data_IF_056701793416
#
_entry.id   IF_056701793416
#
_cell.length_a   1.000
_cell.length_b   1.000
_cell.length_c   1.000
_cell.angle_alpha   90.00
_cell.angle_beta   90.00
_cell.angle_gamma   90.00
#
_symmetry.space_group_name_H-M   'P 1'
#
loop_
_entity.id
_entity.type
_entity.pdbx_description
1 polymer ?
#
# COMPACT_ATOMS: atom_id res chain seq x y z
N UNK A 1 6.83 -19.58 105.65
CA UNK A 1 7.63 -18.48 105.76
C UNK A 1 8.91 -19.32 105.49
N UNK A 2 10.02 -18.65 104.77
CA UNK A 2 10.96 -18.13 103.83
C UNK A 2 10.62 -18.20 102.86
N UNK A 3 11.63 -16.81 101.99
CA UNK A 3 11.85 -16.45 100.68
C UNK A 3 13.06 -17.41 100.01
N UNK A 4 12.87 -17.44 98.50
CA UNK A 4 12.91 -16.86 97.38
C UNK A 4 14.19 -16.17 96.88
N UNK A 5 15.07 -17.38 96.22
CA UNK A 5 15.77 -17.09 95.31
C UNK A 5 15.87 -17.66 94.36
N UNK A 6 15.42 -16.90 92.92
CA UNK A 6 15.42 -17.28 91.61
C UNK A 6 15.67 -16.11 91.23
N UNK A 7 16.64 -15.91 90.43
CA UNK A 7 17.73 -14.83 90.07
C UNK A 7 16.49 -14.22 88.66
N UNK A 8 15.93 -13.49 88.18
CA UNK A 8 15.62 -12.82 87.36
C UNK A 8 15.95 -13.32 85.96
N UNK A 9 15.78 -13.54 84.55
CA UNK A 9 16.05 -12.97 83.44
C UNK A 9 16.02 -11.81 82.93
N UNK A 10 17.14 -10.92 82.00
CA UNK A 10 17.04 -9.92 81.92
C UNK A 10 15.84 -9.59 80.83
N UNK A 11 15.34 -8.30 80.91
CA UNK A 11 13.86 -7.64 80.53
C UNK A 11 14.26 -7.56 78.77
N UNK A 12 13.18 -7.95 78.16
CA UNK A 12 13.20 -7.29 76.63
C UNK A 12 13.12 -5.74 76.05
N UNK A 13 13.70 -4.85 76.86
CA UNK A 13 13.45 -3.81 76.53
C UNK A 13 14.80 -2.63 76.24
N UNK A 14 15.46 -3.06 75.08
CA UNK A 14 16.52 -2.51 75.18
C UNK A 14 16.69 -2.64 73.31
N UNK A 15 15.83 -2.63 72.08
CA UNK A 15 15.96 -2.27 71.14
C UNK A 15 14.95 -1.07 70.69
N UNK A 16 16.41 0.57 70.69
CA UNK A 16 15.62 1.14 70.64
C UNK A 16 14.79 1.80 69.26
N UNK A 17 13.49 2.50 69.60
CA UNK A 17 12.50 2.87 68.05
C UNK A 17 13.28 2.85 67.00
N UNK A 18 14.56 3.93 67.87
CA UNK A 18 15.19 3.98 66.23
C UNK A 18 16.10 3.21 65.37
N UNK A 19 16.38 2.14 66.04
CA UNK A 19 17.12 1.21 64.59
C UNK A 19 16.05 0.54 64.03
N UNK A 20 14.53 0.03 64.20
CA UNK A 20 13.74 -0.49 63.75
C UNK A 20 13.15 0.81 62.49
N UNK A 21 13.27 2.06 63.34
CA UNK A 21 12.29 2.78 62.28
C UNK A 21 14.13 3.59 61.09
N UNK A 22 15.16 3.39 61.04
CA UNK A 22 16.58 3.40 60.41
C UNK A 22 16.24 1.92 59.18
N UNK A 23 15.91 0.94 59.68
CA UNK A 23 16.11 -0.46 59.14
C UNK A 23 14.74 -0.17 57.99
N UNK A 24 13.75 0.68 58.29
CA UNK A 24 12.33 0.83 57.35
C UNK A 24 12.68 1.90 56.61
N UNK A 25 13.14 3.11 56.89
CA UNK A 25 13.42 4.36 56.31
C UNK A 25 14.40 3.71 55.13
N UNK A 26 15.29 2.71 55.32
CA UNK A 26 16.47 2.56 54.66
C UNK A 26 15.79 1.79 53.14
N UNK A 27 15.14 0.67 53.70
CA UNK A 27 14.50 0.26 52.74
C UNK A 27 13.26 0.45 51.53
N UNK A 28 12.56 1.57 52.32
CA UNK A 28 12.08 2.49 51.95
C UNK A 28 12.19 3.50 50.79
N UNK A 29 13.67 4.01 51.43
CA UNK A 29 14.22 5.18 50.44
C UNK A 29 14.95 4.33 49.21
N UNK A 30 15.55 3.24 49.69
CA UNK A 30 16.01 2.27 48.55
C UNK A 30 14.95 1.53 47.77
N UNK A 31 13.87 1.72 47.95
CA UNK A 31 12.46 1.26 47.31
C UNK A 31 12.17 2.38 46.07
N UNK A 32 12.28 3.52 46.63
CA UNK A 32 11.35 4.70 46.19
C UNK A 32 13.07 5.11 45.20
N UNK A 33 14.12 4.94 45.45
CA UNK A 33 15.45 5.31 44.73
C UNK A 33 15.09 3.80 43.16
N UNK A 34 14.35 2.81 43.44
CA UNK A 34 13.93 2.40 42.34
C UNK A 34 13.02 2.03 41.89
N UNK A 35 11.73 2.69 42.64
CA UNK A 35 10.82 3.02 41.84
C UNK A 35 10.72 4.25 40.71
N UNK A 36 12.01 5.14 40.89
CA UNK A 36 11.84 6.50 40.14
C UNK A 36 12.67 6.10 39.13
N UNK A 37 13.90 5.33 39.23
CA UNK A 37 14.29 4.83 38.07
C UNK A 37 13.85 4.24 37.06
N UNK A 38 12.27 3.34 37.22
CA UNK A 38 11.63 2.77 36.28
C UNK A 38 10.36 3.06 35.78
N UNK A 39 10.41 4.48 36.14
CA UNK A 39 9.12 5.28 35.39
C UNK A 39 9.85 6.97 35.02
N UNK A 40 10.31 7.15 34.06
CA UNK A 40 10.27 8.44 33.48
C UNK A 40 9.14 8.48 32.48
N UNK A 41 8.05 9.18 32.50
CA UNK A 41 6.91 9.29 31.85
C UNK A 41 7.26 10.04 30.55
N UNK A 42 7.21 9.30 29.35
CA UNK A 42 7.00 10.20 27.86
C UNK A 42 5.68 10.08 27.93
N UNK A 43 5.16 11.30 28.84
CA UNK A 43 3.45 11.93 28.22
C UNK A 43 4.20 13.24 27.32
N UNK A 44 4.06 12.88 25.55
CA UNK A 44 3.32 13.72 25.40
C UNK A 44 1.50 13.24 24.51
N UNK A 45 0.37 14.22 24.96
CA UNK A 45 -0.67 13.89 25.23
C UNK A 45 -1.26 13.61 24.04
N UNK A 46 -2.31 12.47 23.56
CA UNK A 46 -3.02 12.33 22.95
C UNK A 46 -3.66 11.25 23.82
N UNK A 47 -4.81 11.81 24.29
CA UNK A 47 -6.27 10.60 24.37
C UNK A 47 -7.12 11.01 23.63
N UNK A 48 -6.86 9.61 22.37
CA UNK A 48 -7.89 9.05 21.72
C UNK A 48 -7.89 7.43 21.26
N UNK A 49 -7.02 6.63 21.91
CA UNK A 49 -6.50 5.77 21.78
C UNK A 49 -7.90 4.77 22.15
N UNK A 50 -9.04 4.90 22.72
CA UNK A 50 -9.68 4.15 23.34
C UNK A 50 -11.09 3.83 22.10
N UNK A 51 -11.04 4.39 20.90
CA UNK A 51 -12.26 3.91 20.26
C UNK A 51 -11.96 4.03 18.83
N UNK A 52 -10.82 3.18 18.75
CA UNK A 52 -10.21 2.73 17.12
C UNK A 52 -11.05 0.95 16.89
N UNK A 53 -11.00 0.37 18.08
CA UNK A 53 -11.23 -1.32 17.99
C UNK A 53 -12.35 -1.50 17.10
N UNK A 54 -13.45 -0.09 16.88
CA UNK A 54 -14.62 -1.21 16.19
C UNK A 54 -14.42 -1.28 14.44
N UNK A 55 -13.67 -0.57 13.68
CA UNK A 55 -13.78 -0.31 12.53
C UNK A 55 -12.56 -1.25 11.71
N UNK A 56 -11.47 -1.92 12.36
CA UNK A 56 -10.72 -2.72 11.60
C UNK A 56 -9.57 -1.93 10.96
N UNK A 57 -9.21 -0.51 11.09
CA UNK A 57 -8.30 0.34 10.54
C UNK A 57 -6.78 0.37 11.48
N UNK A 58 -5.85 0.34 11.88
CA UNK A 58 -5.03 0.47 12.29
C UNK A 58 -4.09 1.47 11.77
N UNK A 59 -4.11 2.89 12.44
CA UNK A 59 -3.06 3.79 11.83
C UNK A 59 -2.06 4.35 13.63
N UNK A 60 -1.16 4.05 12.65
CA UNK A 60 0.03 4.75 13.90
C UNK A 60 0.82 6.07 13.35
N UNK A 61 1.05 6.83 14.03
CA UNK A 61 1.43 8.04 13.76
C UNK A 61 3.33 8.44 12.94
N UNK A 62 3.94 7.24 12.70
CA UNK A 62 4.98 7.62 12.12
C UNK A 62 5.25 6.02 11.86
N UNK A 63 4.56 5.41 10.23
CA UNK A 63 5.10 4.15 9.90
C UNK A 63 6.18 4.31 8.47
N UNK A 64 7.52 4.39 9.32
CA UNK A 64 8.63 3.94 8.39
C UNK A 64 7.89 2.08 7.89
N UNK A 65 8.19 1.97 6.61
CA UNK A 65 7.89 0.76 6.47
C UNK A 65 8.56 -0.58 7.04
N UNK A 66 7.91 -1.00 8.07
CA UNK A 66 8.26 -2.06 8.54
C UNK A 66 9.28 -3.48 7.78
N UNK A 67 10.36 -3.28 7.79
CA UNK A 67 10.99 -4.40 7.13
C UNK A 67 11.43 -5.32 7.29
N UNK A 68 11.29 -6.74 6.83
CA UNK A 68 11.40 -7.01 7.72
C UNK A 68 13.61 -7.92 7.99
N UNK A 69 13.32 -8.50 8.81
CA UNK A 69 14.98 -8.97 9.34
C UNK A 69 15.15 -10.42 8.19
N UNK A 70 16.25 -10.02 7.29
CA UNK A 70 16.82 -11.54 6.72
C UNK A 70 17.31 -12.21 7.34
N UNK A 71 16.87 -13.44 6.85
CA UNK A 71 17.23 -14.90 6.95
C UNK A 71 18.26 -15.25 6.77
N UNK A 72 18.99 -16.36 7.36
CA UNK A 72 19.78 -16.96 7.06
C UNK A 72 20.19 -17.34 6.04
N UNK A 73 18.91 -18.03 5.36
CA UNK A 73 18.48 -18.39 3.70
C UNK A 73 19.05 -16.84 2.80
N UNK A 74 18.47 -16.04 3.23
CA UNK A 74 18.80 -14.77 2.30
C UNK A 74 20.23 -14.57 2.61
N UNK A 75 21.04 -14.90 3.39
CA UNK A 75 22.43 -13.91 3.45
C UNK A 75 23.50 -14.81 2.72
N UNK A 76 23.12 -16.23 3.03
CA UNK A 76 23.67 -17.29 2.24
C UNK A 76 23.03 -17.75 0.37
N UNK A 77 22.29 -17.25 0.32
CA UNK A 77 21.82 -17.83 -1.05
C UNK A 77 21.79 -16.68 -2.21
N UNK A 78 21.25 -14.96 -1.51
CA UNK A 78 21.17 -13.99 -2.20
C UNK A 78 22.71 -13.33 -2.36
N UNK A 79 23.20 -13.17 -3.87
CA UNK A 79 24.61 -12.42 -3.86
C UNK A 79 24.72 -11.30 -2.89
N UNK A 80 25.80 -10.76 -2.18
CA UNK A 80 26.02 -9.64 -1.26
C UNK A 80 25.78 -8.13 -1.99
N UNK A 81 26.05 -7.92 -3.31
CA UNK A 81 25.74 -6.70 -3.63
C UNK A 81 23.81 -6.90 -4.29
N UNK A 82 23.14 -7.69 -4.18
CA UNK A 82 22.11 -7.67 -4.48
C UNK A 82 21.14 -7.92 -3.23
N UNK A 83 21.48 -8.32 -2.11
CA UNK A 83 21.10 -8.35 -0.92
C UNK A 83 20.77 -6.76 -0.40
N UNK A 84 22.24 -5.93 -0.53
CA UNK A 84 22.38 -4.76 -0.16
C UNK A 84 21.37 -3.64 -0.93
N UNK A 85 20.92 -4.03 -2.37
CA UNK A 85 20.07 -3.16 -3.17
C UNK A 85 18.77 -3.41 -2.92
N UNK A 86 18.33 -5.00 -2.63
CA UNK A 86 16.94 -5.11 -1.73
C UNK A 86 16.82 -4.18 -1.15
N UNK A 87 17.22 -4.48 -0.17
CA UNK A 87 17.45 -3.61 1.21
C UNK A 87 17.46 -2.62 1.53
N UNK A 88 18.18 -1.82 0.34
CA UNK A 88 18.28 0.25 0.29
C UNK A 88 16.83 0.14 -0.04
N UNK A 89 16.78 -0.50 -1.79
CA UNK A 89 15.68 -0.11 -2.03
C UNK A 89 14.18 0.02 -1.67
N UNK A 90 14.24 -1.04 -0.47
CA UNK A 90 13.05 -1.24 0.21
C UNK A 90 12.79 -0.42 1.45
N UNK A 91 14.21 0.22 2.16
CA UNK A 91 14.04 1.35 3.10
C UNK A 91 13.56 2.54 2.15
N UNK A 92 14.34 3.06 1.18
CA UNK A 92 13.81 4.39 0.22
C UNK A 92 12.40 4.60 -0.20
N UNK A 93 11.67 3.36 -0.75
CA UNK A 93 10.77 2.99 -1.18
C UNK A 93 9.04 2.78 -0.29
N UNK A 94 9.75 2.18 0.76
CA UNK A 94 9.08 1.91 1.64
C UNK A 94 8.36 0.41 1.12
N UNK A 95 8.89 -0.30 0.50
CA UNK A 95 8.49 -1.80 -0.52
C UNK A 95 9.08 -2.72 0.54
N UNK A 96 8.71 -4.00 1.22
CA UNK A 96 9.34 -5.05 1.63
C UNK A 96 10.13 -5.70 0.26
N UNK A 97 11.94 -5.56 0.99
CA UNK A 97 13.05 -5.87 0.74
C UNK A 97 12.68 -7.46 0.37
N UNK A 98 12.46 -8.38 1.08
CA UNK A 98 11.97 -9.62 0.59
C UNK A 98 11.36 -10.21 -0.68
N UNK A 99 10.31 -8.93 -0.91
CA UNK A 99 9.56 -9.25 -2.25
C UNK A 99 10.40 -8.85 -3.54
N UNK A 100 11.00 -7.63 -3.47
CA UNK A 100 11.96 -7.36 -4.49
C UNK A 100 12.92 -8.28 -4.87
N UNK A 101 13.80 -9.26 -3.73
CA UNK A 101 14.10 -10.34 -3.22
C UNK A 101 13.40 -11.53 -4.50
N UNK A 102 12.29 -11.81 -3.74
CA UNK A 102 11.60 -12.89 -4.55
C UNK A 102 11.32 -12.91 -6.17
N UNK A 103 11.18 -11.44 -6.70
CA UNK A 103 10.93 -11.30 -7.59
C UNK A 103 12.54 -11.20 -8.76
N UNK A 104 13.64 -10.81 -8.21
CA UNK A 104 15.04 -11.11 -9.47
C UNK A 104 15.31 -12.64 -8.58
N UNK A 105 14.66 -13.52 -7.60
CA UNK A 105 14.89 -14.99 -7.63
C UNK A 105 14.52 -15.38 -8.80
N UNK A 106 12.89 -15.17 -8.53
CA UNK A 106 11.86 -15.63 -9.73
C UNK A 106 12.60 -15.30 -10.94
N UNK A 107 13.02 -14.57 -11.79
CA UNK A 107 13.55 -13.64 -12.66
C UNK A 107 14.85 -13.86 -13.19
N UNK A 108 15.59 -14.29 -12.42
CA UNK A 108 17.35 -13.79 -12.77
C UNK A 108 17.65 -15.20 -11.64
N UNK A 109 16.93 -15.34 -10.82
CA UNK A 109 18.25 -15.89 -9.54
C UNK A 109 19.40 -14.92 -8.92
N UNK A 110 18.89 -13.30 -9.41
CA UNK A 110 19.32 -12.63 -8.98
C UNK A 110 20.91 -12.38 -9.98
N UNK A 111 19.99 -12.43 -10.74
CA UNK A 111 21.19 -11.84 -11.95
C UNK A 111 22.25 -12.62 -12.35
N UNK A 112 22.23 -14.43 -12.21
CA UNK A 112 23.31 -15.50 -11.85
C UNK A 112 22.17 -16.63 -13.18
N UNK A 113 21.04 -16.65 -13.70
CA UNK A 113 21.16 -17.28 -14.60
C UNK A 113 21.85 -16.94 -15.73
N UNK A 114 22.15 -17.72 -16.87
CA UNK A 114 22.74 -17.81 -18.26
C UNK A 114 21.67 -17.77 -19.09
N UNK A 115 20.46 -16.97 -19.59
CA UNK A 115 19.21 -16.74 -19.50
C UNK A 115 19.24 -15.77 -20.64
N UNK A 116 18.57 -15.67 -21.80
CA UNK A 116 18.30 -14.31 -22.74
C UNK A 116 17.58 -13.46 -21.78
N UNK A 117 18.33 -12.29 -22.20
CA UNK A 117 17.67 -10.65 -21.75
C UNK A 117 18.03 -10.42 -20.48
N UNK A 118 19.35 -10.97 -19.87
CA UNK A 118 19.34 -10.93 -18.21
C UNK A 118 20.26 -10.26 -18.47
N UNK A 119 21.94 -10.43 -19.11
CA UNK A 119 22.91 -9.51 -19.19
C UNK A 119 23.33 -8.78 -20.54
N UNK A 120 22.48 -8.67 -21.28
CA UNK A 120 22.39 -8.22 -22.90
C UNK A 120 20.76 -8.87 -23.50
N UNK A 121 20.86 -7.64 -24.22
CA UNK A 121 19.38 -8.04 -25.71
C UNK A 121 18.30 -8.46 -24.30
N UNK A 122 16.84 -8.96 -24.99
CA UNK A 122 16.46 -9.41 -24.54
C UNK A 122 15.65 -10.84 -24.60
N UNK A 123 14.69 -11.39 -23.89
CA UNK A 123 14.33 -13.00 -23.93
C UNK A 123 12.55 -12.34 -24.68
N UNK A 124 12.75 -13.89 -25.37
CA UNK A 124 11.47 -14.08 -26.33
C UNK A 124 10.35 -13.10 -26.19
N UNK A 125 10.11 -12.84 -25.03
CA UNK A 125 8.99 -11.91 -24.93
C UNK A 125 9.43 -10.12 -24.89
N UNK A 126 10.69 -9.79 -25.40
CA UNK A 126 11.23 -8.22 -25.01
C UNK A 126 11.46 -7.91 -23.86
N UNK A 127 11.98 -8.94 -23.12
CA UNK A 127 12.30 -8.41 -21.28
C UNK A 127 13.50 -8.56 -21.36
N UNK A 128 14.38 -7.75 -20.35
CA UNK A 128 15.86 -7.07 -19.98
C UNK A 128 15.57 -6.97 -18.77
N UNK A 129 17.35 -7.20 -18.41
CA UNK A 129 17.94 -7.01 -17.31
C UNK A 129 17.56 -8.32 -16.01
N UNK A 130 18.45 -7.94 -14.90
CA UNK A 130 17.98 -9.17 -14.07
C UNK A 130 16.70 -8.93 -12.84
N UNK A 131 15.73 -7.74 -13.17
CA UNK A 131 14.48 -7.86 -12.94
C UNK A 131 13.29 -8.11 -14.32
N UNK A 132 14.16 -8.49 -15.07
CA UNK A 132 13.27 -8.83 -16.36
C UNK A 132 12.30 -7.68 -16.93
N UNK A 133 12.86 -6.79 -16.69
CA UNK A 133 11.48 -5.24 -17.52
C UNK A 133 11.36 -5.48 -18.85
N UNK A 134 9.97 -5.06 -18.97
CA UNK A 134 9.88 -4.74 -20.51
C UNK A 134 10.50 -3.99 -21.10
N UNK A 135 11.41 -4.18 -22.56
CA UNK A 135 12.07 -3.11 -22.96
C UNK A 135 12.52 -3.18 -23.93
N UNK A 136 11.18 -3.85 -25.08
CA UNK A 136 11.15 -3.66 -26.76
C UNK A 136 9.77 -3.06 -26.86
N UNK A 137 8.84 -1.99 -27.58
CA UNK A 137 7.98 -1.65 -27.80
C UNK A 137 7.09 -2.76 -28.90
N UNK A 138 6.26 -2.79 -28.91
CA UNK A 138 5.19 -3.85 -29.73
C UNK A 138 5.93 -5.01 -28.99
N UNK A 139 6.73 -5.40 -28.29
CA UNK A 139 6.66 -6.73 -27.99
C UNK A 139 5.74 -7.43 -26.63
N UNK A 140 5.85 -8.41 -26.18
CA UNK A 140 4.76 -9.09 -25.12
C UNK A 140 5.02 -8.12 -23.63
N UNK A 141 6.42 -8.28 -23.60
CA UNK A 141 6.72 -7.49 -22.48
C UNK A 141 5.94 -6.13 -22.22
N UNK A 142 6.45 -5.66 -23.78
CA UNK A 142 6.31 -4.38 -23.69
C UNK A 142 7.28 -3.47 -23.45
N UNK A 143 7.44 -2.19 -23.01
CA UNK A 143 8.33 -1.03 -22.94
C UNK A 143 8.36 -0.36 -21.42
N UNK A 144 7.97 -0.99 -20.25
CA UNK A 144 8.15 -0.88 -19.13
C UNK A 144 9.27 0.28 -18.80
N UNK A 145 10.34 -0.59 -19.01
CA UNK A 145 11.72 0.43 -18.64
C UNK A 145 11.29 1.60 -19.17
N UNK A 146 11.26 2.31 -20.09
CA UNK A 146 10.99 3.37 -21.19
C UNK A 146 12.05 3.33 -21.52
N UNK A 147 11.93 3.25 -23.07
CA UNK A 147 12.85 3.91 -23.75
C UNK A 147 13.68 2.60 -24.22
N UNK A 148 15.28 3.37 -24.49
CA UNK A 148 16.11 1.74 -25.21
C UNK A 148 16.43 1.15 -23.40
N UNK A 149 17.18 0.30 -23.66
CA UNK A 149 17.86 -0.94 -22.63
C UNK A 149 18.40 -0.14 -21.85
N UNK A 150 19.38 1.22 -22.52
CA UNK A 150 20.54 1.68 -21.70
C UNK A 150 20.51 2.87 -22.44
N UNK A 151 20.62 4.27 -21.81
CA UNK A 151 20.30 5.76 -21.81
C UNK A 151 20.62 6.28 -21.28
N UNK A 152 20.85 7.75 -20.93
CA UNK A 152 20.63 9.05 -20.53
C UNK A 152 19.73 9.28 -19.42
N UNK A 153 19.83 9.67 -18.40
CA UNK A 153 19.06 9.49 -17.51
C UNK A 153 17.44 11.03 -18.18
N UNK A 154 18.61 11.58 -18.44
CA UNK A 154 18.11 12.72 -18.42
C UNK A 154 16.76 12.41 -20.48
N UNK A 155 17.05 11.77 -21.24
CA UNK A 155 16.37 10.65 -22.19
C UNK A 155 15.61 9.55 -22.25
N UNK A 156 15.42 9.30 -20.41
CA UNK A 156 14.00 8.48 -20.29
C UNK A 156 13.08 9.11 -20.55
N UNK A 157 11.68 8.79 -21.08
CA UNK A 157 10.18 9.19 -20.97
C UNK A 157 10.11 8.92 -19.72
N UNK A 158 9.22 9.86 -19.41
CA UNK A 158 8.22 9.70 -17.98
C UNK A 158 7.17 8.67 -17.71
N UNK A 159 6.77 7.84 -18.71
CA UNK A 159 6.47 7.06 -18.67
C UNK A 159 7.12 5.44 -18.43
N UNK A 160 8.19 5.46 -18.43
CA UNK A 160 9.41 4.90 -18.16
C UNK A 160 9.18 4.38 -16.54
N UNK A 161 10.35 3.20 -16.12
CA UNK A 161 10.42 3.02 -14.91
C UNK A 161 11.68 3.28 -14.41
N UNK A 162 12.86 2.85 -15.68
CA UNK A 162 13.92 3.14 -15.15
C UNK A 162 14.62 4.28 -13.97
N UNK A 163 15.32 3.89 -13.93
CA UNK A 163 16.13 4.88 -12.36
C UNK A 163 17.61 5.08 -12.70
N UNK A 164 17.86 6.26 -12.58
CA UNK A 164 19.24 6.28 -11.84
C UNK A 164 19.74 5.70 -10.76
N UNK A 165 19.70 4.45 -10.41
CA UNK A 165 20.17 4.32 -9.03
C UNK A 165 21.43 4.02 -8.07
N UNK A 166 22.65 4.41 -8.93
CA UNK A 166 23.66 4.46 -8.51
C UNK A 166 24.04 6.08 -8.57
N UNK A 167 23.39 7.05 -9.44
CA UNK A 167 23.62 8.44 -9.84
C UNK A 167 24.68 8.75 -11.01
N UNK A 168 25.35 7.81 -12.00
CA UNK A 168 25.94 7.87 -12.87
C UNK A 168 25.73 8.56 -14.13
N UNK A 169 24.10 9.15 -14.34
CA UNK A 169 23.41 9.84 -15.88
C UNK A 169 23.12 8.94 -16.35
N UNK A 170 23.12 7.40 -16.08
CA UNK A 170 22.28 6.41 -16.89
C UNK A 170 21.77 5.86 -16.57
N UNK A 171 20.43 5.52 -16.99
CA UNK A 171 19.66 4.26 -16.78
C UNK A 171 19.99 2.94 -17.47
N UNK A 172 20.09 2.13 -16.88
CA UNK A 172 20.82 0.48 -17.22
C UNK A 172 19.66 -0.56 -17.04
N UNK A 173 19.32 -1.32 -17.64
CA UNK A 173 18.24 -2.08 -17.33
C UNK A 173 19.02 -3.52 -17.08
N UNK A 174 20.34 -3.47 -17.36
CA UNK A 174 21.18 -5.02 -16.88
C UNK A 174 21.93 -3.96 -15.93
N UNK A 175 21.82 -3.08 -15.13
CA UNK A 175 22.86 -2.94 -13.80
C UNK A 175 21.52 -3.46 -12.63
N UNK A 176 21.39 -4.11 -11.78
CA UNK A 176 21.06 -4.34 -10.29
C UNK A 176 20.62 -2.88 -9.83
N UNK A 177 21.94 -1.75 -9.81
CA UNK A 177 21.32 -0.55 -9.25
C UNK A 177 20.62 0.41 -9.33
N UNK A 178 20.09 0.13 -11.13
CA UNK A 178 18.94 0.97 -11.86
C UNK A 178 18.22 -0.19 -11.44
N UNK A 179 18.17 -1.16 -12.06
CA UNK A 179 16.91 -2.24 -11.60
C UNK A 179 15.81 -2.65 -11.02
N UNK A 180 16.77 -2.37 -9.79
CA UNK A 180 15.98 -2.99 -8.54
C UNK A 180 15.23 -1.60 -8.27
N UNK A 181 15.43 -0.52 -8.19
CA UNK A 181 14.86 0.90 -7.49
C UNK A 181 13.42 0.49 -8.56
N UNK A 182 13.88 0.54 -10.24
CA UNK A 182 13.04 0.58 -10.65
C UNK A 182 11.71 -0.03 -10.72
N UNK A 183 11.83 -1.35 -9.94
CA UNK A 183 11.34 -2.53 -9.34
C UNK A 183 10.19 -2.31 -8.55
N UNK A 184 10.97 -1.52 -7.26
CA UNK A 184 10.27 -0.98 -6.36
C UNK A 184 8.95 0.14 -7.10
N UNK A 185 9.37 0.90 -7.87
CA UNK A 185 8.91 2.02 -8.14
C UNK A 185 7.47 1.36 -9.19
N UNK A 186 8.06 0.25 -9.94
CA UNK A 186 7.19 -0.35 -10.52
C UNK A 186 6.18 -1.01 -9.73
N UNK A 187 6.44 -1.32 -8.56
CA UNK A 187 5.56 -2.71 -8.34
C UNK A 187 4.53 -1.49 -7.28
N UNK A 188 4.97 -0.23 -6.76
CA UNK A 188 4.32 0.84 -6.14
C UNK A 188 3.18 0.91 -7.29
N UNK A 189 3.87 1.81 -8.53
CA UNK A 189 2.52 2.10 -9.42
C UNK A 189 1.53 1.49 -9.61
N UNK A 190 1.44 0.23 -9.10
CA UNK A 190 0.44 -1.38 -9.55
C UNK A 190 0.11 -1.67 -8.22
N UNK A 191 -0.06 -0.80 -7.35
CA UNK A 191 -0.46 -0.66 -6.20
C UNK A 191 -0.11 -2.08 -5.04
N UNK A 192 1.32 -2.27 -4.79
CA UNK A 192 1.48 -2.66 -4.25
C UNK A 192 1.27 -2.55 -2.31
N UNK A 193 1.10 -1.40 -2.06
CA UNK A 193 0.55 -0.83 -1.34
C UNK A 193 -1.06 -1.42 -0.82
N UNK A 194 -1.50 -1.77 -1.75
CA UNK A 194 -3.23 -2.32 -1.50
C UNK A 194 -3.03 -3.55 -1.60
N UNK A 195 -2.57 -4.67 -2.33
CA UNK A 195 -2.48 -5.94 -3.02
C UNK A 195 -1.32 -6.04 -2.96
N UNK A 196 -0.57 -6.47 -2.42
CA UNK A 196 1.11 -7.44 -2.83
C UNK A 196 1.10 -7.93 -3.77
N UNK A 197 0.26 -9.28 -3.40
CA UNK A 197 0.05 -10.35 -4.69
C UNK A 197 -0.66 -9.79 -5.99
N UNK A 198 -1.35 -8.71 -5.91
CA UNK A 198 -1.58 -8.48 -7.61
C UNK A 198 -0.88 -7.43 -7.95
N UNK A 199 -0.31 -6.32 -6.98
CA UNK A 199 1.05 -5.53 -7.81
C UNK A 199 1.92 -6.49 -8.32
N UNK A 200 2.41 -7.80 -8.13
CA UNK A 200 3.25 -8.98 -8.10
C UNK A 200 2.22 -9.41 -9.28
N UNK A 201 0.99 -9.60 -9.61
CA UNK A 201 0.84 -10.63 -11.04
C UNK A 201 0.52 -8.86 -12.01
N UNK A 202 0.42 -7.75 -11.34
CA UNK A 202 0.93 -6.24 -12.55
C UNK A 202 2.22 -6.86 -13.19
N UNK A 203 2.91 -7.14 -12.33
CA UNK A 203 4.70 -7.46 -12.77
C UNK A 203 4.78 -8.44 -13.94
N UNK A 204 4.22 -9.77 -13.99
CA UNK A 204 4.18 -10.84 -14.87
C UNK A 204 2.81 -11.39 -15.33
N UNK A 205 1.80 -10.91 -14.85
CA UNK A 205 0.36 -11.59 -15.38
C UNK A 205 0.22 -12.74 -15.09
N UNK A 206 0.38 -13.72 -14.01
CA UNK A 206 0.55 -15.08 -13.69
C UNK A 206 0.52 -15.22 -12.37
N UNK A 207 -0.49 -16.32 -12.09
CA UNK A 207 -0.75 -16.26 -10.52
C UNK A 207 0.26 -17.43 -9.88
N UNK A 208 1.00 -17.96 -10.55
CA UNK A 208 1.67 -19.14 -10.14
C UNK A 208 2.87 -18.22 -10.06
N UNK A 209 3.58 -17.23 -10.58
CA UNK A 209 4.72 -16.29 -10.40
C UNK A 209 4.37 -15.61 -9.07
N UNK A 210 3.44 -15.14 -9.08
CA UNK A 210 2.61 -14.40 -7.40
C UNK A 210 2.85 -15.54 -6.73
N UNK A 211 2.92 -16.58 -6.74
CA UNK A 211 2.58 -18.10 -5.57
C UNK A 211 4.35 -18.14 -5.93
N UNK A 212 4.55 -18.28 -6.84
CA UNK A 212 6.40 -18.60 -6.21
C UNK A 212 7.31 -17.16 -5.67
N UNK A 213 6.94 -15.90 -6.05
CA UNK A 213 7.73 -14.49 -5.31
C UNK A 213 7.24 -14.92 -4.26
N UNK A 214 5.95 -15.21 -3.54
CA UNK A 214 5.38 -14.55 -2.24
C UNK A 214 6.21 -16.02 -1.33
N UNK A 215 6.32 -17.28 -1.92
CA UNK A 215 7.61 -18.36 -1.27
C UNK A 215 8.43 -17.85 -1.31
N UNK A 216 9.14 -17.37 -2.20
CA UNK A 216 10.64 -16.82 -2.19
C UNK A 216 10.58 -15.65 -1.06
N UNK A 217 9.73 -14.64 -1.13
CA UNK A 217 9.57 -13.34 -0.02
C UNK A 217 9.57 -14.04 1.31
N UNK A 218 8.77 -14.86 1.58
CA UNK A 218 8.45 -15.95 2.94
C UNK A 218 10.23 -16.40 3.43
N UNK A 219 10.78 -17.05 2.22
CA UNK A 219 11.78 -17.88 2.67
C UNK A 219 12.78 -16.96 2.93
N UNK A 220 13.20 -15.86 2.62
CA UNK A 220 14.12 -14.99 2.92
C UNK A 220 13.24 -13.63 3.90
N UNK A 221 12.77 -13.48 4.68
CA UNK A 221 12.39 -13.14 6.01
C UNK A 221 12.80 -13.91 6.70
N UNK A 222 13.21 -13.55 8.02
CA UNK A 222 12.79 -14.28 9.62
C UNK A 222 11.96 -13.91 10.33
N UNK A 223 11.31 -15.07 10.52
CA UNK A 223 9.94 -15.21 11.69
C UNK A 223 8.92 -15.11 10.44
N UNK A 224 6.95 -15.10 11.41
CA UNK A 224 6.34 -14.86 10.65
C UNK A 224 5.67 -13.64 10.59
N UNK A 225 6.00 -12.85 9.04
CA UNK A 225 6.28 -11.48 8.48
C UNK A 225 5.03 -11.87 7.67
N UNK A 226 4.32 -10.53 8.01
CA UNK A 226 2.71 -10.89 7.10
C UNK A 226 3.14 -9.68 6.05
N UNK A 227 3.33 -9.63 4.92
CA UNK A 227 3.47 -8.53 3.76
C UNK A 227 2.25 -8.20 3.75
N UNK A 228 0.64 -8.97 3.99
CA UNK A 228 -0.34 -8.09 4.17
C UNK A 228 -0.93 -7.31 4.64
N UNK A 229 -0.34 -7.10 6.05
CA UNK A 229 -0.99 -6.58 7.46
C UNK A 229 0.31 -5.30 7.50
N UNK A 230 1.24 -5.00 7.24
CA UNK A 230 2.21 -3.74 7.01
C UNK A 230 1.97 -2.95 5.95
N UNK A 231 1.22 -3.38 4.66
CA UNK A 231 1.42 -2.54 3.36
C UNK A 231 -0.13 -1.90 3.65
N UNK A 232 -1.80 -2.75 4.36
CA UNK A 232 -3.16 -2.49 4.86
C UNK A 232 -2.31 -1.18 5.86
N UNK A 233 -1.42 -1.04 6.59
CA UNK A 233 -1.29 -0.18 7.47
C UNK A 233 -0.69 1.22 6.88
N UNK A 234 0.01 1.20 5.96
CA UNK A 234 0.38 2.26 4.79
C UNK A 234 -0.33 3.19 4.28
N UNK A 235 -1.19 2.63 3.57
CA UNK A 235 -2.77 3.08 2.64
C UNK A 235 -4.11 3.83 3.38
N UNK A 236 -4.33 2.89 4.48
CA UNK A 236 -4.60 3.73 5.33
C UNK A 236 -4.77 4.56 6.44
N UNK A 237 -2.98 4.57 6.65
CA UNK A 237 -2.73 5.55 6.93
C UNK A 237 -2.17 6.78 6.27
N UNK A 238 -2.52 7.13 5.18
CA UNK A 238 -2.76 8.33 4.10
C UNK A 238 -4.18 9.39 4.68
N UNK A 239 -3.72 10.56 5.66
CA UNK A 239 -4.67 11.34 6.06
C UNK A 239 -4.64 12.20 5.23
N UNK A 240 -5.94 13.05 4.78
CA UNK A 240 -6.47 13.95 4.16
C UNK A 240 -5.87 15.20 5.15
N UNK A 241 -5.92 16.31 4.88
CA UNK A 241 -5.23 17.70 5.56
C UNK A 241 -5.98 17.78 6.84
N UNK A 242 -7.58 16.98 7.35
CA UNK A 242 -8.05 16.70 8.28
C UNK A 242 -7.73 15.58 9.38
N UNK A 243 -6.82 15.04 8.69
CA UNK A 243 -6.12 14.17 9.61
C UNK A 243 -7.39 12.51 9.76
N UNK A 244 -7.84 12.31 8.33
CA UNK A 244 -9.11 11.67 8.05
C UNK A 244 -8.44 10.51 6.67
N UNK A 245 -8.19 9.61 7.20
CA UNK A 245 -7.99 8.24 6.11
C UNK A 245 -8.66 8.26 5.00
N UNK A 246 -8.02 8.54 3.93
CA UNK A 246 -8.22 8.08 2.21
C UNK A 246 -8.67 7.51 1.87
N UNK A 247 -10.05 7.43 1.30
CA UNK A 247 -11.03 6.02 0.89
C UNK A 247 -12.10 6.30 2.15
N UNK A 248 -12.19 7.14 3.05
CA UNK A 248 -13.11 6.83 3.92
C UNK A 248 -15.11 7.87 3.78
N UNK A 249 -15.48 6.73 3.43
CA UNK A 249 -17.09 7.09 2.80
C UNK A 249 -17.87 7.92 4.11
N UNK A 250 -18.51 8.69 3.97
CA UNK A 250 -19.46 9.21 4.81
C UNK A 250 -20.22 8.15 5.57
N UNK A 251 -20.45 7.21 5.58
CA UNK A 251 -21.54 6.43 5.97
C UNK A 251 -21.27 4.82 5.25
N UNK A 252 -21.71 3.52 6.35
CA UNK A 252 -21.28 2.31 5.22
C UNK A 252 -21.58 1.48 4.74
N UNK A 253 -22.93 2.33 3.75
CA UNK A 253 -23.34 1.72 2.08
C UNK A 253 -22.47 2.29 1.71
N UNK A 254 -22.14 3.85 1.16
CA UNK A 254 -21.28 4.30 0.54
C UNK A 254 -19.71 4.06 0.69
N UNK A 255 -19.76 3.49 1.98
CA UNK A 255 -18.28 2.55 2.39
C UNK A 255 -17.94 1.43 1.26
N UNK A 256 -18.97 0.49 1.30
CA UNK A 256 -19.04 -0.67 0.36
C UNK A 256 -19.13 -0.35 -0.69
N UNK A 257 -19.23 0.51 -1.64
CA UNK A 257 -18.98 0.58 -2.58
C UNK A 257 -18.08 1.30 -3.19
N UNK A 258 -17.13 1.92 -2.13
CA UNK A 258 -15.51 2.52 -2.33
C UNK A 258 -14.73 1.25 -2.36
N UNK A 259 -14.69 0.58 -1.13
CA UNK A 259 -14.06 -0.61 -0.58
C UNK A 259 -14.29 -1.80 -1.90
N UNK A 260 -15.60 -2.27 -2.83
CA UNK A 260 -15.48 -2.73 -3.82
C UNK A 260 -14.59 -2.08 -4.49
N UNK A 261 -14.91 -1.09 -5.31
CA UNK A 261 -14.13 -0.33 -6.55
C UNK A 261 -12.67 -0.27 -6.02
N UNK A 262 -12.11 0.21 -4.91
CA UNK A 262 -10.74 -0.36 -4.62
C UNK A 262 -10.08 -1.48 -4.71
N UNK A 263 -11.41 -2.81 -4.30
CA UNK A 263 -10.80 -4.13 -4.32
C UNK A 263 -10.49 -4.49 -5.99
N UNK A 264 -11.39 -3.71 -6.86
CA UNK A 264 -10.82 -4.05 -8.65
C UNK A 264 -9.50 -3.60 -9.07
N UNK A 265 -8.53 -2.89 -7.94
CA UNK A 265 -6.91 -2.57 -8.64
C UNK A 265 -6.46 -3.26 -9.08
N UNK A 266 -5.34 -3.20 -9.62
CA UNK A 266 -4.49 -3.93 -10.43
C UNK A 266 -5.53 -4.76 -11.53
N UNK A 267 -6.64 -4.64 -11.83
CA UNK A 267 -7.43 -5.67 -12.87
C UNK A 267 -6.94 -4.57 -14.32
N UNK A 268 -7.06 -5.36 -15.32
CA UNK A 268 -6.54 -4.52 -16.40
C UNK A 268 -8.03 -3.70 -17.12
N UNK A 269 -7.72 -2.70 -17.39
CA UNK A 269 -8.98 -2.30 -18.62
C UNK A 269 -9.27 -3.09 -19.56
N UNK A 270 -10.67 -3.30 -19.80
CA UNK A 270 -11.04 -3.91 -20.76
C UNK A 270 -11.89 -3.29 -21.18
N UNK A 271 -12.29 -2.79 -22.89
CA UNK A 271 -13.05 -2.03 -23.47
C UNK A 271 -14.27 -2.85 -23.62
N UNK A 272 -15.46 -2.15 -23.11
CA UNK A 272 -16.64 -3.00 -22.71
C UNK A 272 -17.16 -3.94 -21.45
N UNK A 273 -15.96 -3.96 -21.07
CA UNK A 273 -15.63 -4.78 -19.46
C UNK A 273 -16.37 -4.71 -18.35
N UNK A 274 -16.98 -5.82 -17.57
CA UNK A 274 -18.16 -5.63 -16.30
C UNK A 274 -17.99 -6.94 -15.98
N UNK A 275 -16.50 -7.21 -15.30
CA UNK A 275 -15.96 -8.58 -14.59
C UNK A 275 -15.90 -9.50 -15.22
N UNK A 276 -15.59 -10.66 -14.25
CA UNK A 276 -14.64 -10.57 -13.66
C UNK A 276 -12.98 -10.41 -13.18
N UNK A 277 -12.21 -10.57 -14.90
CA UNK A 277 -11.17 -9.88 -15.50
C UNK A 277 -10.65 -8.76 -15.26
N UNK A 278 -11.62 -8.04 -15.89
CA UNK A 278 -11.23 -6.76 -15.83
C UNK A 278 -12.86 -5.81 -16.22
N UNK A 279 -12.48 -4.18 -15.89
CA UNK A 279 -13.54 -3.26 -16.37
C UNK A 279 -13.36 -2.21 -17.47
N UNK A 280 -14.04 -1.66 -17.53
CA UNK A 280 -13.89 -0.60 -18.12
C UNK A 280 -14.53 0.86 -16.94
N UNK A 281 -14.13 1.69 -17.80
CA UNK A 281 -14.48 2.89 -16.84
C UNK A 281 -15.83 2.91 -15.89
N UNK A 282 -17.14 3.30 -17.00
CA UNK A 282 -18.11 2.96 -16.53
C UNK A 282 -18.89 1.30 -16.33
N UNK A 283 -17.53 0.47 -16.48
CA UNK A 283 -18.30 -1.28 -15.85
C UNK A 283 -17.88 -1.17 -14.42
N UNK A 284 -16.56 -0.47 -14.15
CA UNK A 284 -16.01 -0.74 -12.95
C UNK A 284 -16.93 0.05 -12.02
N UNK A 285 -17.32 1.34 -12.02
CA UNK A 285 -18.34 1.84 -11.29
C UNK A 285 -19.88 1.66 -11.16
N UNK A 286 -20.09 0.86 -12.32
CA UNK A 286 -21.75 -0.02 -12.61
C UNK A 286 -21.46 -1.15 -11.28
N UNK A 287 -20.18 -2.02 -11.59
CA UNK A 287 -20.46 -2.96 -10.61
C UNK A 287 -20.34 -2.71 -9.30
N UNK A 288 -19.63 -1.34 -9.03
CA UNK A 288 -19.18 -1.11 -7.26
C UNK A 288 -20.59 -0.75 -6.86
N UNK A 289 -21.31 -0.26 -7.91
CA UNK A 289 -23.00 0.15 -6.87
C UNK A 289 -23.92 -1.30 -6.93
N UNK A 290 -23.87 -2.26 -8.25
CA UNK A 290 -24.25 -3.64 -8.13
C UNK A 290 -23.44 -4.45 -6.75
N UNK A 291 -22.58 -4.25 -6.40
CA UNK A 291 -22.05 -4.71 -5.36
C UNK A 291 -23.27 -4.46 -3.90
N UNK A 292 -23.83 -3.60 -3.61
CA UNK A 292 -24.86 -3.17 -2.65
C UNK A 292 -25.88 -3.37 -3.22
N UNK A 293 -26.15 -4.28 -4.24
CA UNK A 293 -27.63 -4.04 -4.91
C UNK A 293 -28.63 -2.92 -5.52
N UNK A 294 -27.68 -1.75 -5.73
CA UNK A 294 -28.23 -0.72 -6.58
C UNK A 294 -27.79 -0.76 -8.38
N UNK A 295 -28.39 -0.80 -9.01
CA UNK A 295 -28.25 -0.50 -10.46
C UNK A 295 -28.42 1.21 -11.29
N UNK A 296 -26.66 1.41 -11.43
CA UNK A 296 -26.63 2.62 -12.53
C UNK A 296 -26.73 2.02 -13.78
N UNK A 297 -26.95 3.32 -14.76
CA UNK A 297 -26.90 2.97 -16.13
C UNK A 297 -25.08 2.05 -16.57
N UNK A 298 -25.30 1.99 -17.72
CA UNK A 298 -23.98 0.80 -18.35
C UNK A 298 -22.82 2.18 -18.35
N UNK A 299 -23.45 2.88 -19.19
CA UNK A 299 -22.26 3.69 -20.08
C UNK A 299 -22.40 5.48 -19.43
N UNK A 300 -20.73 6.26 -19.49
CA UNK A 300 -20.39 7.42 -18.99
C UNK A 300 -21.38 8.46 -19.09
N UNK A 301 -21.78 8.32 -20.40
CA UNK A 301 -22.66 9.48 -20.70
C UNK A 301 -23.98 9.33 -20.11
N UNK A 302 -24.73 8.03 -19.65
CA UNK A 302 -25.96 7.86 -19.54
C UNK A 302 -25.90 8.39 -17.67
N UNK A 303 -24.58 7.72 -17.13
CA UNK A 303 -24.24 8.08 -15.38
C UNK A 303 -23.86 9.53 -15.33
N UNK A 304 -23.33 9.75 -16.03
CA UNK A 304 -23.45 11.69 -16.15
C UNK A 304 -24.81 12.35 -15.66
N UNK A 305 -25.47 11.94 -16.37
CA UNK A 305 -27.21 12.38 -16.10
C UNK A 305 -28.11 11.53 -15.01
N UNK A 306 -26.93 10.53 -14.50
CA UNK A 306 -28.13 9.50 -13.36
C UNK A 306 -28.01 10.13 -12.00
N UNK A 307 -26.79 11.00 -11.11
CA UNK A 307 -26.84 11.19 -9.88
C UNK A 307 -27.25 12.73 -9.89
N UNK A 308 -27.42 13.39 -8.81
CA UNK A 308 -27.46 14.68 -9.04
C UNK A 308 -25.98 15.36 -9.24
N UNK A 309 -25.66 16.55 -9.44
CA UNK A 309 -24.53 17.16 -9.88
C UNK A 309 -24.32 17.63 -8.75
N UNK A 310 -23.22 17.62 -8.48
CA UNK A 310 -22.40 17.98 -7.36
C UNK A 310 -21.15 19.29 -7.24
N UNK A 311 -21.22 20.20 -7.20
CA UNK A 311 -20.18 21.79 -6.45
C UNK A 311 -18.93 21.26 -6.72
N UNK A 312 -17.72 20.96 -7.40
CA UNK A 312 -16.40 21.13 -7.02
C UNK A 312 -15.84 21.48 -5.76
N UNK A 313 -15.02 20.81 -5.17
CA UNK A 313 -14.89 21.06 -3.86
C UNK A 313 -16.20 20.49 -2.46
N UNK A 314 -17.47 19.71 -3.36
CA UNK A 314 -18.19 19.52 -2.57
C UNK A 314 -18.51 17.88 -2.74
N UNK A 315 -17.79 17.29 -3.47
CA UNK A 315 -17.26 15.60 -3.89
C UNK A 315 -16.93 14.76 -2.44
N UNK A 316 -17.31 13.79 -2.23
CA UNK A 316 -16.94 12.69 -1.37
C UNK A 316 -16.63 11.40 -1.62
N UNK A 317 -16.23 10.94 -1.19
CA UNK A 317 -15.96 9.48 -1.60
C UNK A 317 -17.35 8.48 -2.09
N UNK A 318 -16.71 7.83 -3.07
CA UNK A 318 -18.28 7.26 -3.24
C UNK A 318 -18.77 8.34 -4.98
N UNK A 319 -18.47 9.36 -4.49
CA UNK A 319 -19.43 10.46 -6.05
C UNK A 319 -18.23 9.79 -7.02
N UNK A 320 -19.04 10.27 -8.31
CA UNK A 320 -18.64 9.81 -9.76
C UNK A 320 -18.12 11.13 -10.14
N UNK A 321 -16.63 11.15 -10.64
CA UNK A 321 -15.91 12.21 -11.38
C UNK A 321 -15.56 11.98 -13.34
N UNK A 322 -16.26 12.94 -13.60
CA UNK A 322 -16.10 13.10 -15.51
C UNK A 322 -15.60 13.53 -16.16
N UNK A 323 -14.74 13.01 -17.57
CA UNK A 323 -13.78 13.97 -17.82
C UNK A 323 -14.54 14.28 -19.62
N UNK A 324 -13.65 15.30 -19.93
CA UNK A 324 -13.79 16.05 -21.22
C UNK A 324 -13.21 15.03 -22.38
N UNK A 325 -13.21 13.44 -22.01
CA UNK A 325 -12.41 13.13 -22.98
C UNK A 325 -13.53 12.66 -24.44
N UNK A 326 -12.90 13.25 -25.83
CA UNK A 326 -13.85 12.96 -27.05
C UNK A 326 -12.63 11.70 -27.68
N UNK A 327 -13.33 10.37 -28.25
CA UNK A 327 -13.36 9.58 -29.24
C UNK A 327 -13.95 9.59 -30.29
N UNK A 328 -13.68 9.47 -31.30
CA UNK A 328 -14.40 9.09 -32.33
C UNK A 328 -15.01 7.49 -32.72
N UNK A 329 -16.54 8.58 -33.10
CA UNK A 329 -17.67 7.54 -32.83
C UNK A 329 -18.49 7.30 -31.86
N UNK A 330 -18.25 7.84 -30.50
CA UNK A 330 -18.75 7.89 -29.37
C UNK A 330 -20.14 9.07 -29.34
N UNK A 331 -21.00 8.60 -28.79
CA UNK A 331 -22.05 9.80 -28.27
C UNK A 331 -21.43 11.32 -27.51
N UNK A 332 -22.15 12.18 -28.41
CA UNK A 332 -21.69 13.47 -27.48
C UNK A 332 -22.10 12.93 -25.92
N UNK A 333 -20.90 13.47 -24.67
CA UNK A 333 -20.73 13.29 -23.46
C UNK A 333 -19.87 13.33 -22.79
N UNK A 334 -19.50 12.98 -22.03
CA UNK A 334 -17.88 12.51 -21.17
C UNK A 334 -17.53 11.10 -21.62
N UNK A 335 -16.45 11.22 -22.24
CA UNK A 335 -15.60 9.59 -22.48
C UNK A 335 -15.02 9.22 -21.39
N UNK A 336 -14.72 9.52 -20.67
CA UNK A 336 -14.33 8.77 -19.61
C UNK A 336 -14.69 9.30 -17.56
N UNK A 337 -14.24 8.34 -16.41
CA UNK A 337 -15.07 8.57 -15.78
C UNK A 337 -14.05 7.71 -14.43
N UNK A 338 -14.18 8.21 -13.30
CA UNK A 338 -13.59 7.87 -12.13
C UNK A 338 -14.45 7.75 -10.59
N UNK A 339 -14.63 6.93 -9.71
CA UNK A 339 -14.80 7.22 -8.49
C UNK A 339 -14.31 7.77 -7.34
N UNK A 340 -14.57 9.06 -6.45
CA UNK A 340 -13.98 9.80 -5.59
C UNK A 340 -13.60 8.74 -4.54
N UNK A 341 -11.86 8.98 -4.16
CA UNK A 341 -12.09 8.31 -2.62
C UNK A 341 -11.50 9.24 -1.81
N UNK A 342 -11.31 10.70 -1.94
CA UNK A 342 -11.31 11.53 -1.06
C UNK A 342 -9.82 12.02 -1.49
N UNK A 343 -9.29 13.67 -0.89
CA UNK A 343 -8.06 14.12 -1.47
C UNK A 343 -7.76 14.55 -2.87
N UNK A 344 -8.52 14.45 -3.20
CA UNK A 344 -8.53 15.00 -4.54
C UNK A 344 -7.89 13.39 -5.72
N UNK A 345 -8.28 12.72 -5.06
CA UNK A 345 -7.88 11.31 -5.63
C UNK A 345 -8.86 10.46 -5.80
N UNK A 346 -9.09 9.45 -6.89
CA UNK A 346 -10.38 8.43 -7.53
C UNK A 346 -9.47 7.58 -8.22
N UNK A 347 -10.09 6.01 -7.87
CA UNK A 347 -10.32 4.55 -8.34
C UNK A 347 -10.50 5.06 -9.65
N UNK A 348 -10.18 4.56 -11.28
CA UNK A 348 -10.48 4.40 -12.06
C UNK A 348 -10.11 3.27 -12.76
N UNK A 349 -10.65 3.02 -14.41
CA UNK A 349 -10.04 2.25 -15.11
C UNK A 349 -10.05 2.81 -16.45
N UNK A 350 -8.71 3.47 -16.61
CA UNK A 350 -8.41 4.53 -17.85
C UNK A 350 -8.75 3.64 -19.41
N UNK A 351 -7.92 3.09 -19.81
CA UNK A 351 -7.53 2.57 -21.12
C UNK A 351 -6.51 1.39 -20.90
N UNK A 352 -7.15 0.48 -22.48
CA UNK A 352 -6.20 -1.18 -22.62
C UNK A 352 -4.59 -0.62 -22.03
N UNK A 353 -4.04 0.05 -22.62
CA UNK A 353 -2.26 -0.01 -22.40
C UNK A 353 -2.01 1.78 -21.67
N UNK A 354 -2.60 2.05 -20.29
CA UNK A 354 -2.60 2.74 -19.42
C UNK A 354 -2.27 2.53 -17.89
N UNK A 355 -2.07 1.03 -18.13
CA UNK A 355 -1.72 0.34 -16.97
C UNK A 355 -3.15 -0.23 -16.30
N UNK A 356 -3.02 -0.67 -15.08
CA UNK A 356 -4.42 -1.27 -14.32
C UNK A 356 -5.40 -0.37 -13.73
N UNK A 357 -6.40 -0.78 -13.52
CA UNK A 357 -7.17 -0.20 -12.36
C UNK A 357 -6.70 0.21 -11.17
N UNK A 358 -6.65 2.22 -11.21
CA UNK A 358 -5.59 2.20 -9.91
C UNK A 358 -6.27 3.32 -9.54
N UNK A 359 -5.77 3.82 -8.17
CA UNK A 359 -5.71 5.40 -7.57
C UNK A 359 -5.06 6.17 -8.19
N UNK A 360 -5.29 7.33 -8.58
CA UNK A 360 -4.73 8.66 -9.43
C UNK A 360 -5.86 9.97 -8.61
N UNK A 361 -4.80 10.64 -8.67
CA UNK A 361 -5.01 12.18 -9.07
C UNK A 361 -6.17 12.65 -10.12
N UNK A 362 -7.38 12.79 -9.94
CA UNK A 362 -8.60 13.63 -10.92
C UNK A 362 -8.31 15.13 -11.07
N UNK A 363 -7.42 15.63 -10.73
CA UNK A 363 -7.25 17.03 -10.68
C UNK A 363 -5.76 17.34 -11.36
N UNK A 364 -4.95 16.37 -11.27
CA UNK A 364 -3.55 16.47 -12.19
C UNK A 364 -3.88 17.43 -13.42
N UNK A 365 -2.43 18.24 -13.65
CA UNK A 365 -3.46 19.41 -14.89
C UNK A 365 -2.87 18.52 -15.97
N UNK A 366 -2.23 17.29 -16.30
CA UNK A 366 -1.85 16.65 -17.39
C UNK A 366 -2.91 16.05 -18.12
N UNK A 367 -4.12 16.33 -17.07
CA UNK A 367 -5.27 15.07 -17.47
C UNK A 367 -6.47 15.95 -18.41
N UNK A 368 -7.33 15.43 -18.74
CA UNK A 368 -8.29 15.66 -19.47
C UNK A 368 -9.34 16.91 -18.50
N UNK A 369 -10.13 18.02 -18.99
CA UNK A 369 -10.66 18.89 -18.25
C UNK A 369 -11.80 18.41 -17.41
N UNK A 370 -11.88 18.12 -16.36
CA UNK A 370 -13.43 17.92 -15.68
C UNK A 370 -14.57 17.93 -15.84
N UNK A 371 -15.46 17.46 -16.54
CA UNK A 371 -16.78 17.78 -17.02
C UNK A 371 -17.93 18.51 -15.28
N UNK A 372 -17.42 17.43 -14.29
CA UNK A 372 -17.95 17.71 -12.87
C UNK A 372 -18.23 16.18 -12.62
N UNK A 373 -18.80 16.33 -11.16
CA UNK A 373 -19.36 15.26 -10.02
C UNK A 373 -20.72 15.11 -10.36
N UNK A 374 -20.72 13.86 -10.06
CA UNK A 374 -22.44 13.16 -10.05
C UNK A 374 -21.99 12.34 -8.61
N UNK A 375 -23.55 12.26 -7.58
CA UNK A 375 -23.70 11.09 -6.60
C UNK A 375 -24.70 10.06 -7.21
N UNK A 376 -24.60 9.25 -7.47
CA UNK A 376 -26.05 8.50 -7.57
C UNK A 376 -26.85 7.74 -6.50
N UNK A 377 -26.35 7.69 -5.17
CA UNK A 377 -26.88 7.39 -3.91
C UNK A 377 -27.87 8.23 -3.79
N UNK A 378 -27.63 9.09 -3.87
CA UNK A 378 -28.97 10.21 -3.90
C UNK A 378 -30.07 10.17 -4.71
N UNK A 379 -30.00 9.45 -5.93
CA UNK A 379 -31.11 8.95 -7.20
C UNK A 379 -32.39 8.56 -6.47
N UNK A 380 -33.34 8.96 -7.06
CA UNK A 380 -34.72 8.96 -6.40
C UNK A 380 -34.68 6.94 -6.65
N UNK A 381 -34.72 6.75 -7.79
CA UNK A 381 -34.47 5.37 -8.42
C UNK A 381 -33.39 4.46 -7.67
N UNK A 382 -32.31 4.74 -6.72
CA UNK A 382 -31.62 3.98 -6.02
C UNK A 382 -31.88 3.98 -4.69
N UNK A 383 -32.01 5.04 -4.27
CA UNK A 383 -32.96 5.14 -2.62
C UNK A 383 -34.35 4.00 -2.58
N UNK A 384 -35.16 3.92 -3.91
CA UNK A 384 -36.04 3.29 -3.81
C UNK A 384 -35.67 1.53 -3.90
N UNK A 385 -34.89 1.44 -4.72
CA UNK A 385 -34.16 0.17 -4.57
C UNK A 385 -33.39 -0.26 -3.07
N UNK A 386 -32.90 0.41 -2.78
CA UNK A 386 -32.13 0.09 -1.05
C UNK A 386 -33.69 0.01 -0.26
N UNK A 387 -34.34 0.98 -0.27
CA UNK A 387 -35.49 0.76 0.55
C UNK A 387 -36.66 -0.93 0.38
N UNK A 388 -36.36 -0.94 -0.81
CA UNK A 388 -37.07 -2.88 -1.29
C UNK A 388 -35.98 -3.68 -0.81
N UNK A 389 -34.79 -3.42 -0.41
CA UNK A 389 -33.95 -4.65 0.60
C UNK A 389 -34.02 -4.63 2.20
N UNK A 390 -34.43 -3.21 2.54
CA UNK A 390 -34.89 -3.10 3.89
C UNK A 390 -35.90 -3.91 4.51
#
# INVERSE_FOLDING_TARGET
MISALRTPAPDERSGSCLTRVGVLAAVVMAGLVFLTLMVIPAITNNTQVGSWLASGVVCAPNADAEQPSSSEYAMDTIPENYLELYQEAGEDRGVPWNILAGIGQVESHHGRWDGPGITEGHNDWGAAGPMQFGSLDGSAAGNSWGGEPIQPVGERPEQGYGVDGNGDGIVNVYDPADAIPAAADYLLAHGLEDDVRRAIYGYNHAWWYVDDVMEWADRYAEGDFNTSDSIRTAVLCELDEDGVPIGRAPDELTQAVVDWALDQRGKPYIWGGTGPDGYDCSGLTMKAYESIGVTVPRVSQDQWGFGPEIPMGEEQPGDLVFFDVTRAGEPPGPGHMGMVIGDGLMVEAWCTNCGPIAVREYDDPNRADIVGFTRPLEHPEVKAQLEAQA
#
